data_IF_514956043792
#
_entry.id   IF_514956043792
#
_cell.length_a   1.000
_cell.length_b   1.000
_cell.length_c   1.000
_cell.angle_alpha   90.00
_cell.angle_beta   90.00
_cell.angle_gamma   90.00
#
_symmetry.space_group_name_H-M   'P 1'
#
loop_
_entity.id
_entity.type
_entity.pdbx_description
1 polymer ?
#
# COMPACT_ATOMS: atom_id res chain seq x y z
N UNK A 1 -27.23 -12.62 4.20
CA UNK A 1 -26.20 -12.55 3.30
C UNK A 1 -25.26 -13.45 3.84
N UNK A 2 -25.06 -14.80 4.37
CA UNK A 2 -24.18 -14.81 5.54
C UNK A 2 -22.64 -16.27 4.55
N UNK A 3 -23.51 -15.92 3.15
CA UNK A 3 -22.71 -17.15 2.25
C UNK A 3 -21.71 -16.52 1.01
N UNK A 4 -21.33 -15.16 1.18
CA UNK A 4 -20.81 -14.69 -0.16
C UNK A 4 -19.57 -14.71 -0.08
N UNK A 5 -18.93 -15.21 -0.75
CA UNK A 5 -17.25 -15.58 -0.57
C UNK A 5 -16.50 -13.62 -0.42
N UNK A 6 -15.71 -13.69 0.18
CA UNK A 6 -15.15 -12.45 0.63
C UNK A 6 -14.07 -11.94 -0.71
N UNK A 7 -14.41 -10.70 -1.57
CA UNK A 7 -13.85 -10.72 -2.52
C UNK A 7 -12.43 -10.43 -2.11
N UNK A 8 -11.45 -10.60 -1.80
CA UNK A 8 -10.30 -10.51 -0.85
C UNK A 8 -10.20 -11.50 -0.18
N UNK A 9 -8.96 -12.32 -0.63
CA UNK A 9 -8.44 -13.80 0.49
C UNK A 9 -7.63 -12.81 1.23
N UNK A 10 -7.05 -13.75 1.97
CA UNK A 10 -6.31 -14.03 2.91
C UNK A 10 -4.79 -13.98 2.37
N UNK A 11 -4.75 -14.77 1.02
CA UNK A 11 -3.23 -15.37 0.45
C UNK A 11 -3.35 -13.53 -0.33
N UNK A 12 -4.42 -13.17 -0.58
CA UNK A 12 -3.90 -11.67 -1.48
C UNK A 12 -3.66 -10.75 -0.43
N UNK A 13 -3.65 -10.75 0.41
CA UNK A 13 -3.50 -10.08 1.26
C UNK A 13 -1.59 -9.97 1.72
N UNK A 14 -1.43 -11.15 2.28
CA UNK A 14 -0.38 -11.72 1.95
C UNK A 14 0.73 -11.50 1.60
N UNK A 15 0.10 -11.40 0.08
CA UNK A 15 0.95 -10.84 -1.28
C UNK A 15 1.13 -9.75 -1.44
N UNK A 16 0.37 -9.08 -1.17
CA UNK A 16 0.44 -7.23 -1.18
C UNK A 16 1.51 -7.13 -0.13
N UNK A 17 1.29 -7.77 1.10
CA UNK A 17 2.11 -7.32 2.22
C UNK A 17 3.81 -7.58 1.84
N UNK A 18 3.81 -8.74 1.25
CA UNK A 18 5.10 -8.96 0.76
C UNK A 18 6.05 -8.23 -0.21
N UNK A 19 4.62 -7.68 -1.14
CA UNK A 19 5.15 -6.64 -2.45
C UNK A 19 5.60 -5.39 -1.47
N UNK A 20 5.18 -4.92 -0.55
CA UNK A 20 5.23 -3.76 -0.19
C UNK A 20 6.68 -4.01 0.70
N UNK A 21 6.68 -4.81 1.13
CA UNK A 21 7.78 -4.89 2.37
C UNK A 21 8.90 -5.18 1.58
N UNK A 22 9.18 -5.92 0.38
CA UNK A 22 10.11 -6.00 -0.69
C UNK A 22 10.26 -4.49 -1.15
N UNK A 23 9.31 -4.08 -1.51
CA UNK A 23 9.60 -2.62 -2.07
C UNK A 23 10.21 -0.99 -1.14
N UNK A 24 10.11 -2.17 0.26
CA UNK A 24 10.92 -1.11 1.34
C UNK A 24 9.97 -0.03 1.66
N UNK A 25 8.60 -0.48 1.48
CA UNK A 25 7.33 0.22 2.03
C UNK A 25 7.26 0.05 3.73
N UNK A 26 7.54 0.65 4.66
CA UNK A 26 6.86 0.37 5.65
C UNK A 26 5.21 0.50 5.91
N UNK A 27 4.87 -0.98 6.14
CA UNK A 27 3.26 -1.09 6.46
C UNK A 27 2.69 -0.91 7.97
N UNK A 28 1.95 0.45 8.40
CA UNK A 28 1.72 0.60 9.67
C UNK A 28 0.03 -0.06 9.87
N UNK A 29 -0.59 -0.10 8.97
CA UNK A 29 -2.24 -0.43 9.02
C UNK A 29 -2.60 -1.00 7.88
N UNK A 30 -3.38 -1.65 7.02
CA UNK A 30 -4.30 -1.88 6.24
C UNK A 30 -5.62 -2.34 6.93
N UNK A 31 -6.48 -1.56 6.17
CA UNK A 31 -7.98 -1.80 5.74
C UNK A 31 -8.58 -2.41 4.38
N UNK A 32 -9.36 -3.26 4.76
CA UNK A 32 -10.09 -3.91 3.83
C UNK A 32 -11.70 -3.69 3.75
N UNK A 33 -12.16 -2.78 3.05
CA UNK A 33 -13.36 -2.25 2.80
C UNK A 33 -14.45 -3.02 2.32
N UNK A 34 -15.80 -3.28 2.39
CA UNK A 34 -17.01 -4.73 2.36
C UNK A 34 -16.62 -4.26 0.59
N UNK A 35 -16.32 -3.57 -0.33
CA UNK A 35 -16.37 -4.00 -1.74
C UNK A 35 -15.23 -4.88 -2.31
N UNK A 36 -14.05 -4.83 -1.56
CA UNK A 36 -13.25 -5.58 -1.58
C UNK A 36 -11.59 -4.11 -1.69
N UNK A 37 -11.67 -3.36 -1.68
CA UNK A 37 -10.92 -2.15 -2.04
C UNK A 37 -9.97 -2.41 -0.60
N UNK A 38 -8.77 -3.06 -1.12
CA UNK A 38 -7.37 -2.45 0.28
C UNK A 38 -6.85 -1.64 0.04
N UNK A 39 -6.81 -0.82 1.49
CA UNK A 39 -5.61 0.36 2.07
C UNK A 39 -4.67 -0.05 2.48
N UNK A 40 -3.63 0.27 2.47
CA UNK A 40 -2.46 0.01 3.11
C UNK A 40 -2.00 1.65 3.43
N UNK A 41 -1.55 1.83 4.98
CA UNK A 41 -1.41 3.03 5.21
C UNK A 41 -0.14 2.60 5.63
N UNK A 42 0.85 3.67 4.98
CA UNK A 42 2.37 3.61 5.81
C UNK A 42 2.46 4.61 7.07
N UNK A 43 3.34 4.89 7.84
CA UNK A 43 4.02 5.83 8.54
C UNK A 43 3.72 7.13 8.02
N UNK A 44 3.43 8.20 8.55
CA UNK A 44 3.82 9.65 7.71
C UNK A 44 5.08 9.44 7.43
N UNK A 45 5.67 9.49 6.13
CA UNK A 45 7.23 9.97 5.85
C UNK A 45 6.68 11.22 5.53
N UNK A 46 7.58 12.10 6.98
CA UNK A 46 7.94 13.50 6.24
C UNK A 46 8.09 14.27 4.87
N UNK A 47 7.70 15.45 5.10
CA UNK A 47 7.98 15.48 3.61
C UNK A 47 9.07 15.05 2.95
N UNK A 48 8.92 14.30 1.65
CA UNK A 48 9.70 14.36 0.99
C UNK A 48 10.76 15.37 0.55
N UNK A 49 11.77 15.56 1.21
CA UNK A 49 12.92 16.95 1.30
C UNK A 49 13.74 15.56 0.97
N UNK A 50 13.60 15.74 -0.69
CA UNK A 50 14.85 15.51 -2.04
C UNK A 50 13.92 15.63 -3.29
N UNK A 51 14.13 17.34 -3.14
CA UNK A 51 13.73 17.92 -4.42
C UNK A 51 14.47 16.94 -5.82
N UNK A 52 13.43 15.97 -6.45
CA UNK A 52 14.36 15.26 -7.37
C UNK A 52 15.46 16.06 -8.67
N UNK A 53 16.70 15.38 -8.61
CA UNK A 53 17.74 16.25 -9.29
C UNK A 53 17.51 16.15 -10.86
N UNK A 54 16.33 15.41 -11.12
CA UNK A 54 15.74 15.61 -12.39
C UNK A 54 15.09 16.67 -12.77
N UNK A 55 14.30 17.22 -11.79
CA UNK A 55 13.76 18.46 -11.95
C UNK A 55 14.96 19.64 -12.06
N UNK A 56 15.70 19.07 -11.56
CA UNK A 56 16.68 20.62 -12.14
C UNK A 56 17.57 20.42 -13.38
N UNK A 57 17.38 19.58 -13.91
CA UNK A 57 18.37 19.05 -15.26
C UNK A 57 17.73 19.23 -16.63
N UNK A 58 15.94 19.27 -16.16
CA UNK A 58 15.22 19.70 -17.81
C UNK A 58 14.68 20.65 -18.15
N UNK A 59 15.55 21.83 -17.61
CA UNK A 59 15.35 23.28 -17.50
C UNK A 59 15.97 23.66 -19.28
#
# INVERSE_FOLDING_TARGET
MANRAATVKQSDLTRYLKAASAAGVIVSKIEVARDGTVRIFTPDAGPDEGSNPCDRLLK
#
